data_IF_265823684425
#
_entry.id   IF_265823684425
#
_cell.length_a   1.000
_cell.length_b   1.000
_cell.length_c   1.000
_cell.angle_alpha   90.00
_cell.angle_beta   90.00
_cell.angle_gamma   90.00
#
_symmetry.space_group_name_H-M   'P 1'
#
loop_
_entity.id
_entity.type
_entity.pdbx_description
1 polymer ?
#
# COMPACT_ATOMS: atom_id res chain seq x y z
N UNK A 1 18.33 -17.45 25.86
CA UNK A 1 18.15 -16.11 24.63
C UNK A 1 16.96 -16.09 25.41
N UNK A 2 16.40 -15.04 25.24
CA UNK A 2 14.37 -14.66 25.55
C UNK A 2 14.11 -14.95 24.76
N UNK A 3 13.24 -15.03 24.52
CA UNK A 3 12.62 -15.37 22.99
C UNK A 3 11.72 -13.99 22.64
N UNK A 4 12.30 -13.36 21.31
CA UNK A 4 11.86 -12.05 20.73
C UNK A 4 10.31 -11.88 20.57
N UNK A 5 9.81 -11.17 21.53
CA UNK A 5 8.67 -10.77 21.28
C UNK A 5 8.33 -9.93 20.30
N UNK A 6 7.56 -10.37 19.21
CA UNK A 6 7.21 -9.86 18.11
C UNK A 6 6.75 -8.28 18.13
N UNK A 7 6.07 -8.08 19.00
CA UNK A 7 5.05 -6.83 19.22
C UNK A 7 6.69 -5.76 19.78
N UNK A 8 7.78 -5.88 19.97
CA UNK A 8 9.16 -4.93 20.07
C UNK A 8 9.26 -4.99 18.83
N UNK A 9 8.53 -3.76 19.15
CA UNK A 9 9.27 -2.84 17.36
C UNK A 9 10.71 -2.38 17.98
N UNK A 10 11.87 -2.99 17.30
CA UNK A 10 13.32 -2.03 18.16
C UNK A 10 13.43 -0.48 18.14
N UNK A 11 14.46 0.01 18.34
CA UNK A 11 15.12 1.45 18.18
C UNK A 11 15.34 1.85 16.96
N UNK A 12 16.10 1.05 16.19
CA UNK A 12 16.71 0.97 14.86
C UNK A 12 16.05 1.94 13.96
N UNK A 13 16.13 2.54 12.99
CA UNK A 13 15.95 3.04 11.72
C UNK A 13 15.01 2.37 11.27
N UNK A 14 13.49 1.89 10.67
CA UNK A 14 12.66 1.30 10.16
C UNK A 14 13.14 0.80 8.49
N UNK A 15 13.58 1.96 7.89
CA UNK A 15 15.07 1.93 6.68
C UNK A 15 15.86 2.84 6.51
N UNK A 16 16.73 2.06 6.70
CA UNK A 16 18.26 2.58 7.05
C UNK A 16 18.51 2.98 5.77
N UNK A 17 18.27 2.82 4.64
CA UNK A 17 19.06 2.86 3.36
C UNK A 17 17.83 4.16 2.47
N UNK A 18 16.59 4.52 3.02
CA UNK A 18 15.46 5.56 2.72
C UNK A 18 15.02 4.34 1.29
N UNK A 19 14.83 3.23 1.16
CA UNK A 19 13.73 2.72 0.14
C UNK A 19 12.72 3.03 0.05
N UNK A 20 12.06 3.48 0.77
CA UNK A 20 10.76 4.03 0.17
C UNK A 20 10.33 5.65 -0.16
N UNK A 21 11.69 6.15 0.21
CA UNK A 21 11.67 7.71 -0.68
C UNK A 21 12.62 7.55 -2.13
N UNK A 22 13.09 6.72 -2.32
CA UNK A 22 14.39 6.46 -2.99
C UNK A 22 14.03 5.78 -4.29
N UNK A 23 14.70 5.74 -5.90
CA UNK A 23 14.53 5.12 -6.82
C UNK A 23 15.92 4.66 -7.74
N UNK A 24 16.14 4.00 -8.35
CA UNK A 24 16.98 3.24 -9.25
C UNK A 24 17.16 4.09 -10.49
N UNK A 25 16.02 5.21 -10.71
CA UNK A 25 15.81 5.68 -11.90
C UNK A 25 15.64 7.20 -11.84
N UNK A 26 15.13 7.81 -11.40
CA UNK A 26 14.37 8.38 -10.70
C UNK A 26 14.65 9.76 -9.63
N UNK A 27 15.24 10.80 -9.64
CA UNK A 27 15.80 11.74 -8.30
C UNK A 27 14.18 12.04 -7.27
N UNK A 28 14.98 12.00 -6.15
CA UNK A 28 13.87 12.38 -5.72
C UNK A 28 12.92 12.95 -6.09
N UNK A 29 13.09 14.29 -6.00
CA UNK A 29 11.95 15.59 -6.57
C UNK A 29 11.20 15.14 -7.81
N UNK A 30 11.97 14.29 -8.46
CA UNK A 30 10.72 13.55 -9.83
C UNK A 30 10.01 12.62 -8.98
N UNK A 31 10.28 11.77 -8.25
CA UNK A 31 9.52 10.46 -7.72
C UNK A 31 8.63 11.21 -6.72
N UNK A 32 9.04 12.09 -6.19
CA UNK A 32 7.85 12.89 -5.65
C UNK A 32 6.77 13.52 -6.35
N UNK A 33 6.91 13.97 -7.32
CA UNK A 33 6.06 14.70 -8.44
C UNK A 33 5.23 13.56 -9.41
N UNK A 34 5.90 12.80 -9.22
CA UNK A 34 5.24 11.30 -9.89
C UNK A 34 4.13 10.59 -9.38
N UNK A 35 4.60 10.32 -7.84
CA UNK A 35 3.56 10.18 -6.94
C UNK A 35 2.52 11.03 -6.42
N UNK A 36 2.66 12.37 -6.47
CA UNK A 36 1.84 13.40 -6.42
C UNK A 36 0.92 13.40 -7.65
N UNK A 37 1.31 13.69 -8.26
CA UNK A 37 0.10 13.35 -9.97
C UNK A 37 -0.72 12.09 -9.66
N UNK A 38 -0.15 11.46 -9.31
CA UNK A 38 -1.06 9.88 -9.21
C UNK A 38 -1.89 10.29 -7.99
N UNK A 39 -1.75 10.79 -7.00
CA UNK A 39 -2.48 10.80 -5.84
C UNK A 39 -3.87 12.09 -6.27
N UNK A 40 -3.05 12.88 -6.55
CA UNK A 40 -3.80 13.84 -7.27
C UNK A 40 -4.82 13.67 -8.30
N UNK A 41 -4.73 12.82 -9.03
CA UNK A 41 -5.45 12.37 -10.65
C UNK A 41 -6.13 11.10 -9.42
N UNK A 42 -6.29 10.27 -8.77
CA UNK A 42 -6.95 9.44 -7.79
C UNK A 42 -8.14 9.84 -7.20
N UNK A 43 -7.47 11.03 -6.43
CA UNK A 43 -8.67 11.67 -5.81
C UNK A 43 -9.52 12.73 -6.37
N UNK A 44 -9.26 13.16 -7.58
CA UNK A 44 -9.52 14.27 -8.99
C UNK A 44 -10.75 13.12 -9.01
N UNK A 45 -10.55 11.84 -9.53
CA UNK A 45 -11.24 10.66 -10.80
C UNK A 45 -12.69 10.28 -9.02
N UNK A 46 -12.16 10.41 -7.80
CA UNK A 46 -13.27 9.83 -6.73
C UNK A 46 -13.85 10.74 -6.64
N UNK A 47 -13.43 12.54 -6.39
CA UNK A 47 -14.64 13.63 -6.42
C UNK A 47 -15.36 13.72 -7.68
N UNK A 48 -14.80 13.69 -8.54
CA UNK A 48 -15.57 13.84 -9.99
C UNK A 48 -16.67 12.41 -10.27
N UNK A 49 -16.12 11.52 -9.96
CA UNK A 49 -17.32 10.20 -10.09
C UNK A 49 -18.05 10.84 -9.22
N UNK A 50 -18.33 10.98 -7.53
CA UNK A 50 -18.96 11.61 -7.05
C UNK A 50 -19.77 12.71 -7.00
N UNK A 51 -19.63 13.34 -7.39
CA UNK A 51 -20.40 14.94 -8.15
C UNK A 51 -20.96 15.07 -8.98
N UNK A 52 -20.43 13.83 -10.09
CA UNK A 52 -21.29 13.71 -11.48
C UNK A 52 -22.49 12.39 -11.25
N UNK A 53 -22.15 11.75 -10.36
CA UNK A 53 -23.28 10.41 -9.76
C UNK A 53 -24.38 11.42 -9.17
N UNK A 54 -23.57 12.26 -8.15
CA UNK A 54 -24.98 12.54 -7.54
C UNK A 54 -25.82 13.94 -8.20
N UNK A 55 -25.61 14.31 -9.17
CA UNK A 55 -25.91 15.39 -10.30
C UNK A 55 -26.77 14.59 -11.45
N UNK A 56 -26.56 12.88 -11.49
CA UNK A 56 -27.51 12.39 -12.74
C UNK A 56 -27.90 11.34 -12.68
N UNK A 57 -29.68 11.68 -11.85
CA UNK A 57 -30.53 10.58 -11.67
C UNK A 57 -30.23 9.49 -12.08
N UNK A 58 -29.97 8.90 -13.76
CA UNK A 58 -30.10 7.87 -14.29
C UNK A 58 -28.72 7.29 -14.08
N UNK A 59 -27.77 7.59 -13.07
CA UNK A 59 -26.61 6.94 -12.87
C UNK A 59 -26.98 6.87 -10.99
N UNK A 60 -28.21 6.49 -10.67
CA UNK A 60 -28.92 6.57 -9.13
C UNK A 60 -28.60 7.58 -8.37
N UNK A 61 -27.89 8.91 -8.52
CA UNK A 61 -28.05 9.62 -8.34
C UNK A 61 -26.60 9.58 -6.60
N UNK A 62 -26.95 10.37 -5.72
CA UNK A 62 -26.59 10.30 -4.49
C UNK A 62 -26.75 9.26 -3.74
N UNK A 63 -27.85 8.27 -3.79
CA UNK A 63 -28.18 6.70 -3.30
C UNK A 63 -26.98 5.95 -3.97
N UNK A 64 -26.71 5.93 -5.20
CA UNK A 64 -25.58 4.81 -5.40
C UNK A 64 -24.18 5.27 -5.01
N UNK A 65 -24.15 6.67 -4.69
CA UNK A 65 -22.36 7.27 -4.17
C UNK A 65 -22.53 6.50 -2.90
N UNK A 66 -23.51 6.70 -2.06
CA UNK A 66 -23.65 5.92 -0.66
C UNK A 66 -23.51 4.43 -0.57
N UNK A 67 -23.84 4.04 -1.76
CA UNK A 67 -23.93 2.47 -1.76
C UNK A 67 -22.93 1.84 -2.63
N UNK A 68 -21.67 3.03 -2.76
CA UNK A 68 -20.48 2.89 -3.79
C UNK A 68 -19.14 2.80 -2.29
N UNK A 69 -19.62 2.97 -1.39
CA UNK A 69 -18.69 3.09 -0.20
C UNK A 69 -18.43 1.56 0.23
N UNK A 70 -19.86 0.99 -0.12
CA UNK A 70 -19.55 -0.70 0.33
C UNK A 70 -19.17 -1.67 -0.88
N UNK A 71 -18.71 -1.11 -1.60
CA UNK A 71 -17.55 -1.86 -2.79
C UNK A 71 -15.92 -1.42 -2.28
N UNK A 72 -15.43 -3.08 -2.60
CA UNK A 72 -13.76 -3.17 -2.35
C UNK A 72 -13.09 -2.41 -2.91
N UNK A 73 -13.69 -2.66 -4.80
CA UNK A 73 -12.76 -1.32 -5.06
C UNK A 73 -12.76 -0.01 -4.60
N UNK A 74 -13.95 0.54 -4.48
CA UNK A 74 -14.31 2.08 -4.23
C UNK A 74 -12.96 2.21 -2.32
N UNK A 75 -12.66 1.39 -1.58
CA UNK A 75 -12.47 1.70 -0.57
C UNK A 75 -10.76 1.13 -1.03
N UNK A 76 -10.43 0.68 -1.61
CA UNK A 76 -8.89 0.13 -2.14
C UNK A 76 -8.46 1.32 -3.20
N UNK A 77 -9.38 2.10 -4.15
CA UNK A 77 -9.16 3.40 -4.59
C UNK A 77 -8.79 4.47 -3.87
N UNK A 78 -9.78 4.53 -2.61
CA UNK A 78 -9.35 5.11 -1.83
C UNK A 78 -7.81 5.51 -0.85
N UNK A 79 -8.01 3.92 -0.62
CA UNK A 79 -6.60 3.81 -0.49
C UNK A 79 -5.27 3.84 -1.51
N UNK A 80 -5.21 3.69 -2.50
CA UNK A 80 -4.20 4.06 -3.55
C UNK A 80 -4.13 5.95 -3.49
N UNK A 81 -5.31 6.42 -3.25
CA UNK A 81 -5.08 7.89 -3.19
C UNK A 81 -4.60 8.62 -2.10
N UNK A 82 -4.55 8.00 -1.07
CA UNK A 82 -4.08 8.19 -0.01
C UNK A 82 -2.79 8.03 0.33
N UNK A 83 -2.49 6.60 -0.03
CA UNK A 83 -1.22 6.11 -0.04
C UNK A 83 -0.15 6.82 -0.24
N UNK A 84 -0.39 7.34 -2.13
CA UNK A 84 0.28 8.34 -2.87
C UNK A 84 0.74 9.56 -2.31
N UNK A 85 -0.22 9.96 -1.71
CA UNK A 85 0.10 11.10 -1.18
C UNK A 85 0.47 11.28 0.30
N UNK A 86 0.42 10.16 1.23
CA UNK A 86 1.25 9.81 2.02
C UNK A 86 2.84 9.25 1.67
N UNK A 87 3.14 8.93 0.78
CA UNK A 87 4.33 8.22 -0.17
C UNK A 87 5.23 9.84 -0.64
N UNK A 88 4.64 10.49 -1.24
CA UNK A 88 4.96 11.70 -1.70
C UNK A 88 4.74 12.96 -0.98
N UNK A 89 4.50 13.23 0.44
CA UNK A 89 5.16 13.99 1.46
C UNK A 89 6.26 13.14 2.08
N UNK A 90 6.82 11.88 1.78
CA UNK A 90 7.78 11.14 2.64
C UNK A 90 8.79 11.55 1.31
N UNK A 91 8.81 11.40 0.32
CA UNK A 91 9.64 11.32 -0.75
C UNK A 91 10.29 13.27 -0.80
N UNK A 92 9.26 13.87 -0.06
CA UNK A 92 8.89 15.34 -0.70
C UNK A 92 10.36 15.80 0.35
N UNK A 93 9.66 15.40 1.93
CA UNK A 93 10.53 15.36 2.76
C UNK A 93 12.03 14.91 3.20
N UNK A 94 12.10 13.97 2.36
CA UNK A 94 13.41 13.48 2.09
C UNK A 94 14.36 14.32 0.89
N UNK A 95 13.60 14.51 0.04
CA UNK A 95 14.25 15.38 -0.59
C UNK A 95 14.83 16.91 -0.40
N UNK A 96 13.67 17.23 0.38
CA UNK A 96 14.53 18.98 0.82
C UNK A 96 15.54 18.37 2.27
N UNK A 97 15.56 17.58 3.18
CA UNK A 97 16.03 17.39 4.35
C UNK A 97 17.06 15.92 4.42
N UNK A 98 16.58 15.43 3.41
CA UNK A 98 17.61 14.01 3.35
C UNK A 98 17.34 13.35 4.29
N UNK A 99 16.41 13.52 5.10
CA UNK A 99 15.40 12.40 6.33
C UNK A 99 13.88 12.41 5.82
N UNK A 100 13.35 11.42 5.73
CA UNK A 100 12.16 11.26 5.25
C UNK A 100 11.03 11.42 6.93
N UNK A 101 9.86 11.85 6.33
CA UNK A 101 8.90 12.70 7.73
C UNK A 101 8.61 11.22 8.62
N UNK A 102 8.62 9.97 7.35
CA UNK A 102 8.72 8.80 8.22
C UNK A 102 9.60 8.08 9.50
N UNK A 103 10.18 8.40 9.18
CA UNK A 103 11.88 8.12 10.58
C UNK A 103 11.22 8.77 11.68
N UNK A 104 10.85 10.26 11.60
CA UNK A 104 10.16 10.95 12.64
C UNK A 104 8.61 10.10 13.67
N UNK A 105 8.15 8.94 12.80
CA UNK A 105 7.17 8.57 13.53
C UNK A 105 7.42 7.33 14.10
N UNK A 106 6.90 6.91 15.56
CA UNK A 106 6.74 5.83 16.12
C UNK A 106 6.28 4.33 15.17
N UNK A 107 7.24 3.58 15.93
CA UNK A 107 7.77 2.19 15.29
C UNK A 107 6.24 1.59 14.53
N UNK A 108 4.95 1.65 15.33
CA UNK A 108 3.85 1.05 15.22
C UNK A 108 3.31 1.58 13.89
N UNK A 109 3.64 2.91 13.43
CA UNK A 109 3.06 3.92 12.64
C UNK A 109 3.93 3.60 11.11
N UNK A 110 5.33 3.32 11.32
CA UNK A 110 6.38 2.97 10.43
C UNK A 110 5.82 1.11 9.64
N UNK A 111 5.52 0.48 10.80
CA UNK A 111 4.62 -0.71 10.38
C UNK A 111 3.83 -0.80 9.52
N UNK A 112 2.75 0.76 9.98
CA UNK A 112 1.37 0.70 9.35
C UNK A 112 1.56 1.17 8.04
N UNK A 113 2.64 2.22 7.62
CA UNK A 113 2.95 2.25 6.78
C UNK A 113 3.67 1.21 5.85
N UNK A 114 4.64 0.22 6.08
CA UNK A 114 4.96 -1.15 5.42
C UNK A 114 3.55 -1.70 4.89
N UNK A 115 2.57 -2.00 6.31
CA UNK A 115 1.35 -2.72 6.10
C UNK A 115 0.67 -2.21 4.93
N UNK A 116 0.63 -0.85 4.80
CA UNK A 116 -0.25 0.08 3.60
C UNK A 116 0.54 -0.19 2.44
N UNK A 117 1.70 -0.17 2.20
CA UNK A 117 2.42 -0.51 0.60
C UNK A 117 2.34 -1.75 0.60
N UNK A 118 1.89 -2.83 1.34
CA UNK A 118 1.27 -4.32 1.11
C UNK A 118 0.26 -4.34 0.51
N UNK A 119 -0.78 -3.07 0.70
CA UNK A 119 -2.20 -3.56 0.55
C UNK A 119 -2.09 -2.76 -0.71
N UNK A 120 -1.43 -1.92 -0.78
CA UNK A 120 -1.01 -1.23 -2.41
C UNK A 120 -0.61 -1.97 -3.92
N UNK A 121 0.44 -2.44 -3.53
CA UNK A 121 0.69 -3.58 -4.02
C UNK A 121 0.16 -4.47 -4.84
N UNK A 122 -0.87 -4.79 -3.84
CA UNK A 122 -1.77 -6.33 -3.96
C UNK A 122 -3.02 -6.08 -4.18
N UNK A 123 -4.01 -5.28 -3.84
CA UNK A 123 -4.97 -5.23 -3.47
C UNK A 123 -5.58 -4.75 -5.43
N UNK A 124 -4.62 -3.68 -5.81
CA UNK A 124 -5.27 -3.40 -7.02
C UNK A 124 -5.16 -4.65 -8.15
N UNK A 125 -4.58 -5.62 -8.15
CA UNK A 125 -4.15 -6.30 -8.86
C UNK A 125 -5.56 -7.61 -8.56
N UNK A 126 -5.45 -7.85 -7.34
CA UNK A 126 -7.56 -8.55 -7.30
C UNK A 126 -8.36 -7.77 -7.48
N UNK A 127 -8.41 -6.81 -7.47
CA UNK A 127 -9.08 -5.74 -8.32
C UNK A 127 -9.80 -5.91 -9.41
N UNK A 128 -8.42 -5.56 -10.17
CA UNK A 128 -8.62 -5.61 -11.52
C UNK A 128 -9.01 -7.07 -12.34
N UNK A 129 -8.38 -8.06 -11.36
CA UNK A 129 -8.74 -9.69 -12.07
C UNK A 129 -9.76 -10.13 -11.54
N UNK A 130 -10.45 -9.70 -10.42
CA UNK A 130 -12.12 -10.03 -10.14
C UNK A 130 -12.71 -8.91 -11.27
N UNK A 131 -12.37 -7.89 -11.13
CA UNK A 131 -13.52 -7.31 -12.11
C UNK A 131 -13.54 -7.59 -13.72
N UNK A 132 -12.36 -7.73 -14.00
CA UNK A 132 -12.77 -8.12 -15.43
C UNK A 132 -12.68 -9.31 -16.06
N UNK A 133 -12.19 -10.15 -14.97
CA UNK A 133 -12.83 -11.65 -15.12
C UNK A 133 -13.68 -12.07 -14.61
N UNK A 134 -14.24 -11.77 -13.51
CA UNK A 134 -15.66 -12.45 -13.06
C UNK A 134 -16.91 -11.28 -12.85
N UNK A 135 -16.80 -9.95 -12.67
CA UNK A 135 -17.54 -9.05 -12.60
C UNK A 135 -18.09 -8.64 -14.12
N UNK A 136 -17.15 -8.30 -15.06
CA UNK A 136 -17.92 -7.80 -16.27
C UNK A 136 -18.04 -8.20 -17.43
N UNK A 137 -19.52 -8.36 -17.43
CA UNK A 137 -19.99 -9.29 -18.24
C UNK A 137 -20.76 -8.34 -18.98
N UNK A 138 -20.39 -8.05 -20.79
CA UNK A 138 -21.19 -7.70 -21.63
C UNK A 138 -20.30 -6.70 -22.42
N UNK A 139 -21.06 -6.08 -23.79
CA UNK A 139 -20.41 -5.69 -24.83
C UNK A 139 -19.59 -4.04 -24.05
N UNK A 140 -18.08 -3.60 -24.60
CA UNK A 140 -17.91 -2.22 -24.25
C UNK A 140 -18.86 -1.25 -23.81
N UNK A 141 -18.43 -0.21 -22.69
CA UNK A 141 -19.38 0.67 -22.83
C UNK A 141 -19.20 1.62 -23.51
N UNK A 142 -20.33 1.80 -23.74
CA UNK A 142 -21.08 2.92 -24.52
C UNK A 142 -20.97 3.97 -24.34
N UNK A 143 -20.88 4.55 -22.45
CA UNK A 143 -21.13 6.07 -22.43
C UNK A 143 -19.08 6.32 -21.89
N UNK A 144 -18.56 7.44 -22.26
CA UNK A 144 -17.73 7.80 -22.26
C UNK A 144 -17.62 8.01 -20.15
N UNK A 145 -18.00 8.64 -19.48
CA UNK A 145 -18.17 8.66 -18.64
C UNK A 145 -17.94 7.24 -17.74
N UNK A 146 -18.84 5.79 -17.99
CA UNK A 146 -18.85 4.64 -17.75
C UNK A 146 -17.70 4.41 -18.00
N UNK A 147 -16.99 4.07 -19.32
CA UNK A 147 -15.68 4.02 -19.52
C UNK A 147 -14.33 4.18 -18.60
N UNK A 148 -14.51 5.13 -18.95
CA UNK A 148 -13.18 6.24 -17.91
C UNK A 148 -13.13 5.82 -16.61
N UNK A 149 -14.58 5.73 -16.20
CA UNK A 149 -15.02 5.86 -14.20
C UNK A 149 -13.74 3.90 -14.35
N UNK A 150 -14.55 3.47 -15.10
CA UNK A 150 -14.10 1.57 -15.29
C UNK A 150 -12.42 1.21 -15.23
N UNK A 151 -12.03 2.28 -16.19
CA UNK A 151 -10.85 2.10 -16.30
C UNK A 151 -9.99 2.47 -15.95
N UNK A 152 -10.37 3.63 -14.90
CA UNK A 152 -9.56 4.34 -13.92
C UNK A 152 -9.40 3.60 -12.13
N UNK A 153 -10.52 2.74 -12.39
CA UNK A 153 -10.61 2.34 -10.76
C UNK A 153 -10.37 0.32 -10.81
N UNK A 154 -10.63 -0.38 -12.31
CA UNK A 154 -10.11 -0.88 -12.34
C UNK A 154 -8.83 -1.85 -13.64
N UNK A 155 -8.43 -0.54 -13.92
CA UNK A 155 -7.16 -0.97 -14.97
C UNK A 155 -6.15 0.09 -14.59
N UNK A 156 -6.01 1.36 -14.13
CA UNK A 156 -5.23 2.28 -13.64
C UNK A 156 -4.83 1.92 -12.50
N UNK A 157 -5.59 1.21 -11.38
CA UNK A 157 -5.18 1.06 -10.45
C UNK A 157 -3.83 -0.22 -10.06
N UNK A 158 -4.15 -1.05 -11.27
CA UNK A 158 -3.05 -1.90 -10.80
C UNK A 158 -1.75 -1.29 -12.01
N UNK A 159 -2.14 -0.16 -13.07
CA UNK A 159 -0.66 0.40 -13.29
C UNK A 159 -0.06 1.23 -12.17
N UNK A 160 -0.72 1.69 -11.30
CA UNK A 160 -0.16 2.66 -10.61
C UNK A 160 0.31 1.39 -9.00
N UNK A 161 -0.13 0.61 -8.81
CA UNK A 161 0.44 -0.61 -8.48
C UNK A 161 1.98 -1.05 -8.82
N UNK A 162 2.01 -1.40 -10.06
CA UNK A 162 3.00 -1.58 -11.17
C UNK A 162 4.05 -0.32 -11.06
N UNK A 163 4.04 0.58 -10.99
CA UNK A 163 4.47 1.78 -11.08
C UNK A 163 5.78 1.72 -9.71
N UNK A 164 4.61 1.58 -8.12
CA UNK A 164 5.57 1.53 -7.02
C UNK A 164 6.29 0.48 -6.48
N UNK A 165 5.83 -0.88 -7.67
CA UNK A 165 6.72 -1.84 -7.59
C UNK A 165 8.11 -1.88 -8.43
N UNK A 166 7.73 -0.90 -9.75
CA UNK A 166 9.16 -1.08 -10.37
C UNK A 166 9.55 0.32 -10.59
N UNK A 167 9.76 1.48 -9.93
CA UNK A 167 10.37 2.64 -9.85
C UNK A 167 11.32 2.77 -8.54
N UNK A 168 10.04 3.20 -7.53
CA UNK A 168 10.88 3.30 -6.08
C UNK A 168 12.37 1.81 -5.77
N UNK A 169 12.86 1.80 -4.75
CA UNK A 169 13.72 1.01 -4.50
C UNK A 169 13.00 0.00 -3.53
N UNK A 170 11.91 -0.06 -3.32
CA UNK A 170 11.32 -0.39 -1.92
C UNK A 170 11.60 -1.96 -1.97
N UNK A 171 11.31 -2.38 -0.94
CA UNK A 171 12.34 -3.94 -0.58
C UNK A 171 11.02 -4.96 -0.73
N UNK A 172 10.96 -5.97 -0.55
CA UNK A 172 9.61 -6.95 -0.72
C UNK A 172 8.85 -7.09 0.52
N UNK A 173 7.78 -6.67 0.11
CA UNK A 173 6.49 -6.69 1.27
C UNK A 173 7.18 -7.76 2.51
N UNK A 174 6.50 -7.86 3.67
CA UNK A 174 7.22 -8.75 4.82
C UNK A 174 5.82 -9.71 4.69
N UNK A 175 6.47 -11.43 4.77
CA UNK A 175 5.30 -12.38 4.61
C UNK A 175 4.83 -11.90 5.60
N UNK A 176 5.03 -11.56 7.13
CA UNK A 176 4.13 -11.73 8.14
C UNK A 176 2.49 -10.73 7.71
N UNK A 177 2.76 -10.12 6.59
CA UNK A 177 1.68 -9.07 5.93
C UNK A 177 0.35 -10.04 5.43
N UNK A 178 0.50 -11.42 5.39
CA UNK A 178 -0.01 -12.47 4.35
C UNK A 178 -1.19 -12.20 5.20
N UNK A 179 -1.38 -12.52 6.72
CA UNK A 179 -2.54 -12.92 7.65
C UNK A 179 -3.35 -10.91 7.70
N UNK A 180 -2.33 -10.41 7.89
CA UNK A 180 -3.35 -8.96 7.85
C UNK A 180 -3.89 -8.65 5.98
N UNK A 181 -3.46 -8.88 5.23
CA UNK A 181 -4.38 -8.72 3.96
C UNK A 181 -5.55 -9.85 4.24
N UNK A 182 -5.11 -10.60 4.37
CA UNK A 182 -6.48 -11.77 4.85
C UNK A 182 -7.27 -11.29 5.76
N UNK A 183 -7.21 -10.59 6.89
CA UNK A 183 -7.77 -10.27 7.76
C UNK A 183 -8.40 -8.67 6.99
N UNK A 184 -7.92 -7.95 6.56
CA UNK A 184 -8.55 -7.04 6.01
C UNK A 184 -10.05 -7.61 4.69
N UNK A 185 -9.25 -8.56 4.04
CA UNK A 185 -10.45 -9.30 3.38
C UNK A 185 -11.74 -9.68 3.98
N UNK A 186 -11.45 -10.21 5.54
CA UNK A 186 -12.56 -10.98 6.03
C UNK A 186 -13.33 -9.98 6.55
N UNK A 187 -12.66 -8.70 7.14
CA UNK A 187 -13.36 -7.64 7.58
C UNK A 187 -14.60 -6.60 6.61
N UNK A 188 -13.74 -6.93 5.46
CA UNK A 188 -14.65 -6.42 4.33
C UNK A 188 -15.46 -7.27 3.78
N UNK A 189 -15.53 -9.09 4.06
CA UNK A 189 -16.38 -9.52 3.75
C UNK A 189 -17.60 -9.55 4.78
N UNK A 190 -17.21 -8.88 6.39
CA UNK A 190 -18.25 -8.55 7.13
C UNK A 190 -19.12 -7.27 6.29
N UNK A 191 -18.17 -6.17 6.17
CA UNK A 191 -19.31 -5.34 5.89
C UNK A 191 -19.71 -5.43 4.33
N UNK A 192 -19.84 -6.33 3.46
CA UNK A 192 -20.26 -6.76 2.56
C UNK A 192 -21.77 -7.39 2.98
N UNK A 193 -21.71 -8.19 4.10
CA UNK A 193 -22.91 -8.73 4.52
C UNK A 193 -24.09 -7.48 5.69
N UNK A 194 -23.20 -6.80 6.38
CA UNK A 194 -23.68 -5.66 6.99
C UNK A 194 -24.20 -4.70 5.74
N UNK A 195 -23.93 -4.55 4.40
CA UNK A 195 -24.46 -4.00 3.84
C UNK A 195 -26.23 -4.62 3.19
N UNK A 196 -25.49 -5.90 2.99
CA UNK A 196 -26.82 -6.84 2.96
C UNK A 196 -28.08 -6.95 3.68
N UNK A 197 -27.80 -7.08 4.91
CA UNK A 197 -28.38 -7.13 6.18
C UNK A 197 -29.05 -5.58 6.51
N UNK A 198 -28.50 -4.55 5.91
CA UNK A 198 -29.32 -3.08 6.00
C UNK A 198 -29.54 -2.34 4.81
N UNK A 199 -29.68 -3.47 3.73
CA UNK A 199 -30.01 -2.38 2.70
C UNK A 199 -30.95 -3.62 1.84
N UNK A 200 -30.83 -4.63 2.25
CA UNK A 200 -31.15 -5.98 1.05
C UNK A 200 -30.49 -6.18 -0.06
N UNK A 201 -29.73 -5.39 -0.70
CA UNK A 201 -28.41 -5.75 -1.86
C UNK A 201 -27.12 -6.34 -1.49
N UNK A 202 -26.83 -7.34 -2.43
CA UNK A 202 -25.54 -8.09 -2.22
C UNK A 202 -24.57 -7.08 -2.84
N UNK A 203 -23.65 -6.85 -2.30
CA UNK A 203 -22.87 -5.18 -3.08
C UNK A 203 -22.11 -6.64 -4.39
N UNK A 204 -21.74 -7.84 -4.26
CA UNK A 204 -21.25 -8.60 -5.77
C UNK A 204 -22.19 -10.12 -6.06
N UNK A 205 -22.62 -9.95 -6.81
CA UNK A 205 -23.43 -11.30 -7.11
C UNK A 205 -23.09 -12.29 -6.73
N UNK A 206 -22.05 -12.48 -6.80
CA UNK A 206 -21.31 -13.84 -6.35
C UNK A 206 -21.33 -14.43 -4.94
N UNK A 207 -21.63 -13.18 -4.32
CA UNK A 207 -21.89 -13.18 -2.95
C UNK A 207 -23.35 -13.47 -2.75
N UNK A 208 -23.98 -13.79 -3.37
CA UNK A 208 -25.47 -14.28 -3.50
C UNK A 208 -26.03 -15.71 -2.92
N UNK A 209 -25.97 -16.86 -2.45
CA UNK A 209 -25.83 -17.77 -1.48
C UNK A 209 -27.59 -18.44 -1.99
N UNK A 210 -28.44 -16.98 -2.62
CA UNK A 210 -29.77 -18.22 -2.60
C UNK A 210 -29.99 -17.89 -4.20
N UNK A 211 -28.81 -17.36 -4.92
CA UNK A 211 -28.85 -17.36 -6.59
C UNK A 211 -27.93 -18.38 -6.62
N UNK A 212 -26.83 -18.43 -6.48
CA UNK A 212 -25.84 -19.43 -6.44
C UNK A 212 -25.60 -20.94 -5.72
N UNK A 213 -26.50 -20.38 -4.45
CA UNK A 213 -26.17 -21.46 -3.63
C UNK A 213 -24.59 -21.36 -2.78
N UNK A 214 -24.83 -21.91 -1.26
CA UNK A 214 -23.96 -21.87 -0.14
C UNK A 214 -22.58 -22.55 -0.81
N UNK A 215 -22.32 -23.08 -1.31
CA UNK A 215 -20.66 -24.11 -1.71
C UNK A 215 -20.42 -23.27 -2.60
N UNK A 216 -21.10 -22.49 -3.88
CA UNK A 216 -20.41 -21.68 -4.75
C UNK A 216 -20.09 -20.25 -4.05
N UNK A 217 -20.50 -19.60 -3.27
CA UNK A 217 -20.43 -17.89 -2.40
C UNK A 217 -19.49 -18.45 -1.72
N UNK A 218 -19.10 -19.96 -1.13
CA UNK A 218 -17.88 -20.56 0.03
C UNK A 218 -16.69 -20.45 -0.85
N UNK A 219 -16.79 -20.95 -2.48
CA UNK A 219 -15.84 -21.50 -3.62
C UNK A 219 -15.19 -20.09 -3.58
N UNK A 220 -15.71 -18.96 -4.10
CA UNK A 220 -15.44 -17.45 -4.20
C UNK A 220 -14.51 -16.95 -3.04
N UNK A 221 -15.03 -17.22 -1.93
CA UNK A 221 -14.36 -16.20 -0.83
C UNK A 221 -13.44 -17.04 -0.61
N UNK A 222 -13.04 -18.23 -0.51
CA UNK A 222 -11.13 -18.95 -0.68
C UNK A 222 -10.65 -18.56 -1.75
N UNK A 223 -11.46 -18.79 -2.87
CA UNK A 223 -10.94 -18.38 -4.09
C UNK A 223 -10.05 -17.28 -4.44
N UNK A 224 -10.78 -15.86 -3.79
CA UNK A 224 -10.06 -14.88 -3.29
C UNK A 224 -8.98 -14.59 -2.26
N UNK A 225 -9.47 -15.45 -1.40
CA UNK A 225 -8.32 -15.41 -0.24
C UNK A 225 -7.04 -16.55 -0.72
N UNK A 226 -7.35 -16.96 -1.68
CA UNK A 226 -6.00 -17.91 -1.89
C UNK A 226 -5.55 -16.89 -2.91
N UNK A 227 -6.15 -16.20 -3.85
CA UNK A 227 -5.87 -15.34 -4.72
C UNK A 227 -5.04 -14.70 -4.74
N UNK A 228 -5.30 -13.71 -3.20
CA UNK A 228 -4.14 -12.73 -2.81
C UNK A 228 -3.42 -13.10 -2.23
N UNK A 229 -2.58 -14.50 -1.89
CA UNK A 229 -1.59 -15.00 -1.33
C UNK A 229 -0.64 -15.06 -2.81
N UNK A 230 -1.76 -15.58 -3.82
CA UNK A 230 -0.72 -16.04 -4.97
C UNK A 230 -0.24 -14.43 -5.46
N UNK A 231 -1.61 -13.79 -5.78
CA UNK A 231 -0.54 -12.09 -5.89
C UNK A 231 0.19 -11.67 -5.51
N UNK A 232 -0.16 -11.91 -4.03
CA UNK A 232 1.21 -11.54 -2.98
C UNK A 232 2.60 -12.34 -3.36
N UNK A 233 2.69 -13.75 -3.74
CA UNK A 233 4.09 -13.99 -3.95
C UNK A 233 4.43 -13.47 -5.23
N UNK A 234 3.65 -13.25 -6.31
CA UNK A 234 3.82 -12.96 -7.84
C UNK A 234 4.53 -11.74 -7.66
N UNK A 235 4.03 -10.33 -6.38
CA UNK A 235 4.40 -9.08 -6.31
C UNK A 235 5.78 -9.26 -5.78
N UNK A 236 6.04 -10.23 -4.49
CA UNK A 236 7.25 -10.59 -3.99
C UNK A 236 8.23 -10.89 -4.84
N UNK A 237 8.07 -11.54 -5.66
CA UNK A 237 8.68 -12.42 -7.47
C UNK A 237 9.42 -11.04 -7.89
N UNK A 238 8.33 -10.09 -7.98
CA UNK A 238 8.50 -9.03 -9.20
C UNK A 238 9.59 -7.93 -8.58
N UNK A 239 9.42 -7.80 -7.23
CA UNK A 239 10.70 -6.80 -6.44
C UNK A 239 11.67 -7.55 -6.53
N UNK A 240 11.55 -8.77 -6.11
CA UNK A 240 13.28 -9.47 -6.30
C UNK A 240 13.55 -9.58 -7.20
N UNK A 241 13.02 -9.50 -8.43
CA UNK A 241 13.66 -9.36 -10.02
C UNK A 241 13.88 -8.27 -9.90
N UNK A 242 13.02 -7.17 -9.90
CA UNK A 242 14.13 -5.72 -9.64
C UNK A 242 15.14 -5.00 -9.37
N UNK A 243 15.06 -5.68 -8.07
CA UNK A 243 16.28 -5.80 -7.31
C UNK A 243 17.41 -6.39 -7.42
N UNK A 244 17.19 -7.40 -8.14
CA UNK A 244 18.41 -8.45 -9.02
C UNK A 244 18.30 -7.62 -9.96
N UNK A 245 17.99 -7.07 -10.72
CA UNK A 245 18.06 -6.16 -12.25
C UNK A 245 19.13 -5.08 -11.95
N UNK A 246 18.22 -4.10 -10.94
CA UNK A 246 18.74 -2.72 -10.86
C UNK A 246 19.68 -2.46 -10.38
N UNK A 247 19.90 -3.65 -8.84
CA UNK A 247 20.89 -3.21 -7.99
C UNK A 247 21.92 -4.29 -8.44
N UNK A 248 21.83 -5.79 -8.93
CA UNK A 248 22.78 -6.62 -8.45
C UNK A 248 23.88 -6.44 -9.75
N UNK A 249 22.78 -6.42 -11.45
CA UNK A 249 23.27 -6.22 -12.75
C UNK A 249 23.68 -5.29 -13.03
N UNK A 250 22.94 -4.28 -12.79
CA UNK A 250 23.04 -2.89 -13.18
C UNK A 250 24.16 -1.70 -12.35
N UNK A 251 24.00 -2.35 -11.13
CA UNK A 251 24.88 -1.36 -10.02
C UNK A 251 24.35 -0.37 -9.58
N UNK A 252 22.75 -0.48 -9.64
CA UNK A 252 22.20 1.26 -9.54
C UNK A 252 21.85 1.01 -8.32
N UNK A 253 22.60 0.88 -6.86
CA UNK A 253 22.68 1.14 -5.82
C UNK A 253 22.33 2.58 -5.22
N UNK A 254 21.10 3.13 -5.15
CA UNK A 254 21.17 4.28 -4.52
C UNK A 254 21.99 5.21 -5.22
N UNK A 255 21.18 5.72 -6.53
CA UNK A 255 22.31 6.93 -6.75
C UNK A 255 21.98 8.03 -7.02
N UNK A 256 20.68 7.85 -6.14
CA UNK A 256 19.80 9.15 -5.52
C UNK A 256 20.20 9.21 -4.21
N UNK A 257 20.35 8.24 -3.39
CA UNK A 257 19.99 8.11 -2.12
C UNK A 257 21.27 8.94 -1.33
N UNK A 258 21.01 10.06 -0.31
CA UNK A 258 22.05 10.68 0.23
C UNK A 258 23.09 9.47 0.53
N UNK A 259 24.13 9.96 1.25
CA UNK A 259 24.70 8.79 1.86
C UNK A 259 25.03 9.45 3.10
N UNK A 260 24.74 8.65 4.22
CA UNK A 260 24.31 8.58 5.64
C UNK A 260 25.43 10.18 5.87
N UNK A 261 24.43 10.80 6.35
CA UNK A 261 25.07 12.43 6.87
C UNK A 261 26.47 12.20 7.63
N UNK A 262 27.89 12.26 7.20
CA UNK A 262 29.11 12.10 8.68
C UNK A 262 28.50 12.55 9.91
N UNK A 263 27.85 13.45 10.26
CA UNK A 263 27.75 13.81 11.79
C UNK A 263 26.75 12.99 12.45
N UNK A 264 26.13 11.85 12.01
CA UNK A 264 24.95 10.88 12.20
C UNK A 264 25.92 9.80 12.85
N UNK A 265 27.13 9.42 11.79
CA UNK A 265 28.11 8.50 12.17
C UNK A 265 29.03 9.03 13.56
N UNK A 266 29.40 10.48 13.14
CA UNK A 266 29.96 10.78 14.59
C UNK A 266 29.40 11.49 16.04
N UNK A 267 27.86 11.30 15.87
CA UNK A 267 27.41 11.45 16.87
C UNK A 267 27.25 9.84 17.34
N UNK A 268 26.51 9.06 16.64
CA UNK A 268 26.84 7.78 17.58
C UNK A 268 27.63 7.31 17.76
N UNK A 269 29.18 7.77 17.48
CA UNK A 269 30.05 6.85 17.57
C UNK A 269 30.61 8.08 19.80
N UNK A 270 29.91 9.20 19.53
CA UNK A 270 30.10 10.05 20.49
C UNK A 270 28.85 9.40 21.50
N UNK A 271 27.55 8.89 21.34
CA UNK A 271 26.91 8.44 22.43
C UNK A 271 27.55 6.92 23.12
N UNK A 272 28.05 6.02 21.92
CA UNK A 272 28.93 4.53 22.22
C UNK A 272 29.75 5.26 23.11
N UNK A 273 30.58 6.53 22.92
CA UNK A 273 32.16 6.80 23.36
C UNK A 273 31.60 7.36 25.55
N UNK A 274 30.30 7.97 25.04
CA UNK A 274 29.69 8.04 26.99
C UNK A 274 29.57 7.26 27.67
N UNK A 275 28.21 6.25 26.66
CA UNK A 275 27.70 5.09 27.10
C UNK A 275 28.96 4.27 27.66
N UNK A 276 30.23 3.91 27.18
CA UNK A 276 31.08 2.60 27.08
C UNK A 276 31.86 3.72 28.50
N UNK A 277 32.34 4.94 28.61
CA UNK A 277 32.57 5.84 29.21
C UNK A 277 32.40 5.92 31.01
N UNK A 278 30.71 5.84 30.90
CA UNK A 278 30.16 6.30 32.16
C UNK A 278 30.39 4.33 33.27
N UNK A 279 30.77 3.55 32.56
CA UNK A 279 30.71 2.33 32.80
C UNK A 279 32.32 1.76 33.70
N UNK A 280 32.93 2.88 33.83
CA UNK A 280 34.31 2.39 34.03
C UNK A 280 35.13 3.33 34.76
N UNK A 281 34.23 3.93 35.99
CA UNK A 281 34.21 5.01 37.26
C UNK A 281 33.58 4.05 38.29
N UNK A 282 33.99 3.26 38.71
CA UNK A 282 33.91 2.66 40.03
C UNK A 282 34.79 2.96 40.95
N UNK A 283 35.14 4.02 41.86
CA UNK A 283 35.76 4.17 42.48
C UNK A 283 36.24 3.30 43.60
N UNK A 284 37.48 2.80 43.62
CA UNK A 284 37.94 2.00 44.90
C UNK A 284 37.95 2.81 46.15
N UNK A 285 37.51 2.15 46.84
CA UNK A 285 37.32 2.91 48.40
C UNK A 285 38.15 1.75 49.54
N UNK A 286 39.49 1.69 49.28
CA UNK A 286 40.00 1.50 50.19
C UNK A 286 39.38 1.87 51.87
N UNK A 287 39.15 1.10 52.70
CA UNK A 287 39.31 1.09 53.76
C UNK A 287 38.65 0.16 54.61
#
# INVERSE_FOLDING_TARGET
>A
MAPNNPFKFGTDLWDTSNRFETSWLLSPYVLFACRALISLYAFVTRFFIIGWTCTHDSLGGCSAVRLSFSYFTILTYWGIAFYFLFAAIHTLTYAIRGRPLLDSFPRPLQALHALFYSTIVTYPFLVTIVYWVVLYDGPWFTVEFNAWSNISQHGLNSAFALFEIIIPRTNQPLWVNIPWLILILALYLGLAFITYATRGVYVYSFLDYRKNGRGIVAAYIIGIAVGIVIIFCIVWCLIWLRKWVTETKMGKEGKFAAPPHDNDVEMNRMENKHAIGSNSETPDRLY
#
